data_IF_764325314190
#
_entry.id   IF_764325314190
#
_cell.length_a   1.000
_cell.length_b   1.000
_cell.length_c   1.000
_cell.angle_alpha   90.00
_cell.angle_beta   90.00
_cell.angle_gamma   90.00
#
_symmetry.space_group_name_H-M   'P 1'
#
loop_
_entity.id
_entity.type
_entity.pdbx_description
1 polymer ?
#
# COMPACT_ATOMS: atom_id res chain seq x y z
N UNK A 1 8.65 -27.08 -9.65
CA UNK A 1 8.93 -26.06 -9.63
C UNK A 1 8.01 -25.18 -9.63
N UNK A 2 7.04 -24.18 -8.71
CA UNK A 2 5.96 -23.78 -9.04
C UNK A 2 6.71 -22.44 -9.29
N UNK A 3 6.18 -21.90 -10.66
CA UNK A 3 6.93 -20.66 -11.22
C UNK A 3 5.88 -19.89 -10.89
N UNK A 4 6.01 -18.30 -9.70
CA UNK A 4 5.29 -17.41 -9.52
C UNK A 4 4.49 -17.21 -10.74
N UNK A 5 3.49 -16.45 -10.63
CA UNK A 5 2.76 -15.91 -11.68
C UNK A 5 3.24 -14.89 -11.96
N UNK A 6 3.55 -14.32 -13.18
CA UNK A 6 3.61 -12.71 -13.68
C UNK A 6 3.15 -11.88 -12.53
N UNK A 7 3.33 -10.64 -12.61
CA UNK A 7 3.07 -8.96 -11.75
C UNK A 7 1.90 -9.16 -12.36
N UNK A 8 1.12 -9.48 -13.73
CA UNK A 8 0.23 -8.73 -14.64
C UNK A 8 -1.08 -9.99 -14.26
N UNK A 9 -0.76 -10.98 -13.22
CA UNK A 9 -1.91 -11.77 -13.46
C UNK A 9 -2.07 -11.83 -12.30
N UNK A 10 -1.70 -11.42 -10.50
CA UNK A 10 -2.56 -10.97 -9.33
C UNK A 10 -3.48 -10.10 -9.51
N UNK A 11 -4.51 -10.09 -8.57
CA UNK A 11 -5.33 -9.13 -8.33
C UNK A 11 -5.42 -8.72 -6.88
N UNK A 12 -5.21 -7.34 -6.61
CA UNK A 12 -5.25 -7.18 -5.35
C UNK A 12 -6.33 -5.98 -5.01
N UNK A 13 -6.98 -6.80 -3.92
CA UNK A 13 -8.35 -6.36 -3.35
C UNK A 13 -8.42 -5.52 -2.17
N UNK A 14 -8.36 -4.18 -2.01
CA UNK A 14 -8.71 -3.82 -0.55
C UNK A 14 -9.67 -4.00 0.31
N UNK A 15 -9.73 -4.40 1.60
CA UNK A 15 -10.81 -4.62 2.34
C UNK A 15 -11.34 -3.90 3.05
N UNK A 16 -10.34 -2.47 3.16
CA UNK A 16 -10.98 -1.68 4.05
C UNK A 16 -9.94 -1.44 5.05
N UNK A 17 -10.17 -0.88 5.75
CA UNK A 17 -9.04 -0.16 7.06
C UNK A 17 -9.06 -1.00 7.85
N UNK A 18 -7.97 -1.53 8.64
CA UNK A 18 -7.93 -2.64 9.84
C UNK A 18 -8.00 -1.84 11.36
N UNK A 19 -8.96 -2.26 12.42
CA UNK A 19 -8.91 -1.62 13.76
C UNK A 19 -7.81 -1.66 14.17
N UNK A 20 -7.77 -0.77 15.99
CA UNK A 20 -6.29 -0.95 16.67
C UNK A 20 -5.02 -0.86 16.10
N UNK A 21 -4.66 -0.35 14.68
CA UNK A 21 -3.16 -0.43 14.71
C UNK A 21 -2.90 0.94 14.40
N UNK A 22 -3.65 2.28 14.86
CA UNK A 22 -3.16 3.01 15.30
C UNK A 22 -3.23 3.41 16.91
N UNK A 23 -3.81 2.58 17.81
CA UNK A 23 -3.22 2.74 19.03
C UNK A 23 -2.27 1.61 19.23
N UNK A 24 -1.58 0.87 18.60
CA UNK A 24 -0.89 -0.63 19.02
C UNK A 24 0.66 -0.29 18.17
N UNK A 25 0.32 0.13 16.95
CA UNK A 25 1.87 -0.05 16.37
C UNK A 25 1.58 1.59 15.83
N UNK A 26 1.03 2.32 15.81
CA UNK A 26 1.50 4.00 15.75
C UNK A 26 1.42 4.07 14.16
N UNK A 27 0.45 3.70 13.62
CA UNK A 27 0.12 3.60 12.22
C UNK A 27 -1.51 3.33 11.58
N UNK A 28 -1.26 3.33 10.50
CA UNK A 28 -2.84 2.99 10.00
C UNK A 28 -2.89 1.72 9.15
N UNK A 29 -3.65 0.63 9.16
CA UNK A 29 -3.73 -0.81 8.81
C UNK A 29 -4.29 -0.27 7.78
N UNK A 30 -4.56 -0.73 6.61
CA UNK A 30 -5.12 -1.17 5.17
C UNK A 30 -5.40 -2.86 4.75
N UNK A 31 -6.14 -3.59 4.87
CA UNK A 31 -6.58 -4.97 4.98
C UNK A 31 -6.57 -5.47 3.23
N UNK A 32 -6.15 -6.47 3.35
CA UNK A 32 -6.07 -6.99 1.08
C UNK A 32 -6.56 -8.39 1.18
N UNK A 33 -7.15 -8.67 0.03
CA UNK A 33 -6.88 -10.21 -0.40
C UNK A 33 -6.46 -10.12 -1.39
N UNK A 34 -5.21 -10.77 -1.66
CA UNK A 34 -4.58 -10.92 -2.88
C UNK A 34 -4.69 -12.13 -3.83
N UNK A 35 -5.45 -12.61 -4.68
CA UNK A 35 -5.83 -13.30 -5.64
C UNK A 35 -4.91 -14.07 -6.58
N UNK A 36 -4.60 -14.63 -6.54
CA UNK A 36 -3.46 -15.30 -7.23
C UNK A 36 -4.08 -16.83 -8.24
N UNK A 37 -3.70 -16.83 -9.40
CA UNK A 37 -3.68 -17.80 -10.24
C UNK A 37 -3.37 -18.97 -9.89
N UNK A 38 -3.91 -20.00 -10.08
CA UNK A 38 -3.26 -21.65 -9.63
C UNK A 38 -3.02 -21.41 -8.01
N UNK A 39 -3.13 -20.15 -7.26
CA UNK A 39 -2.42 -20.63 -5.88
C UNK A 39 -3.67 -20.66 -5.01
N UNK A 40 -4.19 -20.20 -3.89
CA UNK A 40 -5.12 -19.87 -2.79
C UNK A 40 -4.93 -19.00 -2.55
N UNK A 41 -6.19 -17.60 -2.63
CA UNK A 41 -5.95 -16.54 -1.97
C UNK A 41 -5.22 -16.31 -0.50
N UNK A 42 -4.73 -15.01 -0.87
CA UNK A 42 -3.69 -14.57 0.45
C UNK A 42 -4.39 -13.50 1.00
N UNK A 43 -4.54 -13.29 2.60
CA UNK A 43 -4.92 -11.96 3.21
C UNK A 43 -3.24 -11.79 3.42
N UNK A 44 -3.24 -9.78 3.26
CA UNK A 44 -2.13 -9.15 3.46
C UNK A 44 -3.02 -8.14 4.24
N UNK A 45 -2.43 -7.55 5.20
CA UNK A 45 -2.29 -6.29 5.67
C UNK A 45 -1.34 -5.16 6.08
N UNK A 46 -1.50 -4.39 4.99
CA UNK A 46 -0.21 -2.94 5.63
C UNK A 46 -0.03 -1.97 6.14
N UNK A 47 0.82 -1.55 7.59
CA UNK A 47 0.85 -0.63 8.25
C UNK A 47 1.57 0.14 7.25
N UNK A 48 0.73 1.15 7.03
CA UNK A 48 1.89 2.86 6.78
C UNK A 48 2.25 3.59 8.32
N UNK A 49 3.33 3.72 8.44
CA UNK A 49 3.49 4.32 10.08
C UNK A 49 3.18 5.88 10.00
N UNK A 50 3.03 6.81 11.17
CA UNK A 50 2.23 7.48 11.44
C UNK A 50 4.02 8.97 10.53
N UNK A 51 5.09 8.79 10.71
CA UNK A 51 5.77 9.33 10.05
C UNK A 51 6.06 9.53 8.60
N UNK A 52 5.62 8.11 8.24
CA UNK A 52 5.48 7.68 6.12
C UNK A 52 4.72 8.46 5.90
N UNK A 53 3.56 9.15 6.80
CA UNK A 53 2.40 9.27 6.26
C UNK A 53 2.49 10.49 6.23
N UNK A 54 3.00 11.04 7.16
CA UNK A 54 3.50 12.78 7.24
C UNK A 54 4.29 13.13 6.32
N UNK A 55 5.16 12.50 5.98
CA UNK A 55 6.05 12.43 5.01
C UNK A 55 5.20 12.88 3.59
N UNK A 56 4.78 11.41 3.27
CA UNK A 56 4.10 11.66 1.93
C UNK A 56 2.94 12.34 2.31
N UNK A 57 2.04 13.19 3.18
CA UNK A 57 1.55 14.40 3.13
C UNK A 57 2.29 15.99 2.66
N UNK A 58 3.28 16.09 3.15
CA UNK A 58 4.10 17.08 3.16
C UNK A 58 4.68 17.18 1.44
N UNK A 59 5.11 16.17 0.92
CA UNK A 59 5.39 15.98 -0.14
C UNK A 59 4.13 16.24 -1.68
N UNK A 60 2.98 15.93 -0.88
CA UNK A 60 1.56 16.47 -2.22
C UNK A 60 1.05 17.33 -1.29
N UNK A 61 1.62 18.21 -0.90
CA UNK A 61 1.11 19.78 -0.27
C UNK A 61 0.10 19.44 0.47
N UNK A 62 -0.48 18.58 1.04
CA UNK A 62 -1.84 17.94 1.52
C UNK A 62 -1.42 17.58 3.24
N UNK A 63 -2.25 17.86 4.11
CA UNK A 63 -2.42 17.24 5.81
C UNK A 63 -3.02 16.50 6.05
N UNK A 64 -2.13 15.53 6.93
CA UNK A 64 -1.98 14.22 7.25
C UNK A 64 -2.90 13.82 8.19
N UNK A 65 -4.09 14.17 7.59
CA UNK A 65 -6.02 13.76 8.09
C UNK A 65 -6.04 12.28 8.08
N UNK A 66 -7.08 11.96 9.22
CA UNK A 66 -7.35 10.28 9.34
C UNK A 66 -7.64 9.99 7.80
N UNK A 67 -8.43 10.79 6.92
CA UNK A 67 -8.78 10.48 5.87
C UNK A 67 -7.81 10.34 4.38
N UNK A 68 -6.67 11.47 4.81
CA UNK A 68 -5.40 11.24 4.37
C UNK A 68 -4.77 9.67 4.05
N UNK A 69 -4.95 9.88 5.76
CA UNK A 69 -4.13 8.28 6.17
C UNK A 69 -4.90 7.03 5.90
N UNK A 70 -5.73 6.70 5.57
CA UNK A 70 -6.39 5.38 5.19
C UNK A 70 -6.00 5.45 3.99
N UNK A 71 -6.76 6.30 3.18
CA UNK A 71 -6.27 6.31 1.94
C UNK A 71 -5.41 6.38 1.03
N UNK A 72 -3.73 7.01 1.66
CA UNK A 72 -2.63 6.36 1.49
C UNK A 72 -2.21 5.16 2.23
N UNK A 73 -2.52 4.93 3.01
CA UNK A 73 -2.15 3.53 3.44
C UNK A 73 -3.12 2.08 2.59
N UNK A 74 -4.47 2.62 1.88
CA UNK A 74 -4.86 1.57 1.17
C UNK A 74 -4.02 1.50 -0.87
N UNK A 75 -3.80 2.85 -1.21
CA UNK A 75 -3.54 3.13 -2.07
C UNK A 75 -1.66 2.13 -2.20
N UNK A 76 -0.76 3.20 -1.33
CA UNK A 76 0.31 2.36 -0.69
C UNK A 76 1.00 0.86 -0.69
N UNK A 77 -0.28 0.37 -0.25
CA UNK A 77 -0.24 -1.39 0.40
C UNK A 77 -0.97 -1.90 -0.93
N UNK A 78 -1.32 -0.96 -1.85
CA UNK A 78 -1.71 -2.15 -3.50
C UNK A 78 -0.31 -2.03 -3.83
N UNK A 79 0.03 -0.67 -4.19
CA UNK A 79 1.72 -1.01 -5.10
C UNK A 79 2.37 -1.33 -4.34
N UNK A 80 2.63 -1.25 -2.69
CA UNK A 80 3.60 -2.47 -1.97
C UNK A 80 3.30 -3.50 -2.51
N UNK A 81 2.39 -4.34 -2.70
CA UNK A 81 1.97 -5.60 -2.72
C UNK A 81 2.28 -6.48 -4.07
N UNK A 82 2.02 -5.05 -4.74
CA UNK A 82 2.40 -5.18 -6.56
C UNK A 82 3.35 -5.30 -6.74
N UNK A 83 4.16 -4.43 -6.20
CA UNK A 83 5.82 -4.54 -6.10
C UNK A 83 6.83 -5.66 -5.76
N UNK A 84 5.81 -5.97 -4.75
CA UNK A 84 7.20 -7.58 -4.03
C UNK A 84 6.47 -9.08 -4.95
N UNK A 85 5.28 -8.85 -5.62
CA UNK A 85 5.24 -9.67 -7.21
C UNK A 85 5.91 -9.60 -7.77
N UNK A 86 6.12 -8.46 -8.80
CA UNK A 86 7.13 -7.83 -9.47
C UNK A 86 8.54 -8.08 -9.33
N UNK A 87 9.01 -8.14 -8.30
CA UNK A 87 10.24 -8.38 -8.07
C UNK A 87 10.17 -10.03 -7.71
N UNK A 88 9.80 -10.63 -7.51
CA UNK A 88 9.43 -12.43 -6.77
C UNK A 88 9.69 -12.43 -5.55
N UNK A 89 9.41 -11.46 -5.26
CA UNK A 89 9.58 -11.92 -3.39
C UNK A 89 8.19 -11.76 -2.93
N UNK A 90 8.46 -12.56 -1.68
CA UNK A 90 7.18 -13.06 -0.83
C UNK A 90 6.52 -11.87 -0.60
N UNK A 91 4.87 -11.77 -0.09
CA UNK A 91 3.92 -11.19 0.20
C UNK A 91 3.74 -11.69 1.79
N UNK A 92 4.45 -10.86 2.82
CA UNK A 92 4.23 -11.63 4.50
C UNK A 92 2.57 -11.12 4.61
N UNK A 93 1.82 -11.68 5.38
CA UNK A 93 1.05 -11.60 5.90
C UNK A 93 0.41 -9.94 6.47
N UNK A 94 1.75 -9.82 6.90
CA UNK A 94 1.94 -8.20 7.54
C UNK A 94 3.05 -7.33 7.07
N UNK A 95 2.78 -5.96 6.80
CA UNK A 95 3.80 -5.85 6.50
C UNK A 95 3.86 -4.50 6.71
N UNK A 96 5.28 -3.21 7.30
CA UNK A 96 5.18 -2.39 7.91
C UNK A 96 6.35 -1.66 7.11
N UNK A 97 5.65 -0.72 6.40
CA UNK A 97 5.69 0.49 5.99
C UNK A 97 6.51 1.55 7.11
N UNK A 98 7.62 2.22 6.74
CA UNK A 98 8.22 3.17 7.67
C UNK A 98 8.64 4.15 6.53
N UNK A 99 9.42 5.54 6.62
CA UNK A 99 9.67 6.15 5.95
C UNK A 99 11.30 5.65 4.99
N UNK A 100 11.87 5.19 6.18
CA UNK A 100 13.06 4.59 5.47
C UNK A 100 12.77 3.36 4.42
N UNK A 101 12.04 2.90 4.49
CA UNK A 101 11.28 1.88 3.46
C UNK A 101 10.61 2.17 2.33
N UNK A 102 9.87 3.71 1.92
CA UNK A 102 9.68 4.31 1.15
C UNK A 102 10.72 4.92 0.27
N UNK A 103 11.99 5.59 1.50
CA UNK A 103 13.00 6.11 0.54
C UNK A 103 13.94 5.35 -0.06
N UNK A 104 13.65 3.75 0.58
CA UNK A 104 15.00 2.72 -0.42
C UNK A 104 13.91 2.66 -1.41
N UNK A 105 12.40 3.12 -2.08
CA UNK A 105 11.97 2.74 -3.17
C UNK A 105 11.89 4.16 -3.59
N UNK A 106 12.09 4.87 -4.36
CA UNK A 106 11.99 6.41 -4.81
C UNK A 106 10.44 5.99 -5.91
N UNK A 107 10.73 4.35 -7.00
CA UNK A 107 9.88 3.97 -7.47
C UNK A 107 8.35 4.02 -7.50
N UNK A 108 8.61 3.41 -6.02
CA UNK A 108 6.94 3.44 -5.49
C UNK A 108 6.14 4.85 -5.04
N UNK A 109 7.13 5.81 -4.18
CA UNK A 109 6.84 7.06 -4.25
C UNK A 109 6.35 7.49 -5.21
N UNK A 110 7.26 7.67 -6.34
CA UNK A 110 6.49 8.19 -7.03
C UNK A 110 5.39 7.70 -8.07
N UNK A 111 5.08 5.90 -8.14
CA UNK A 111 3.56 5.67 -8.60
C UNK A 111 2.77 5.90 -7.60
N UNK A 112 3.18 6.60 -6.46
CA UNK A 112 2.01 6.62 -5.48
C UNK A 112 1.83 8.14 -5.26
N UNK A 113 2.77 9.05 -5.89
CA UNK A 113 2.48 10.38 -6.15
C UNK A 113 1.18 10.58 -7.27
N UNK A 114 1.92 10.12 -8.07
CA UNK A 114 1.32 9.63 -9.63
C UNK A 114 -0.25 9.41 -9.38
N UNK A 115 -0.50 8.19 -9.06
CA UNK A 115 -1.68 7.64 -8.42
C UNK A 115 -2.42 8.70 -7.89
N UNK A 116 -2.10 9.02 -6.55
CA UNK A 116 -2.97 10.20 -5.90
C UNK A 116 -3.28 11.40 -7.11
N UNK A 117 -2.40 11.75 -8.00
CA UNK A 117 -2.90 13.07 -8.01
C UNK A 117 -4.22 12.42 -9.45
N UNK A 118 -4.45 11.57 -9.89
CA UNK A 118 -4.69 11.22 -10.76
C UNK A 118 -6.15 10.63 -10.37
N UNK A 119 -6.53 10.68 -9.07
CA UNK A 119 -7.62 9.97 -8.05
C UNK A 119 -8.09 11.15 -7.32
N UNK A 120 -7.90 12.27 -7.61
CA UNK A 120 -8.19 13.59 -7.34
C UNK A 120 -8.48 14.21 -8.48
N UNK A 121 -7.95 14.14 -9.53
CA UNK A 121 -8.70 14.53 -10.88
C UNK A 121 -10.20 13.69 -11.06
N UNK A 122 -9.83 12.53 -11.00
CA UNK A 122 -10.85 12.25 -11.70
C UNK A 122 -12.25 12.06 -10.73
N UNK A 123 -12.02 12.59 -9.85
CA UNK A 123 -13.49 13.10 -8.61
C UNK A 123 -13.56 14.48 -8.38
N UNK A 124 -12.88 15.25 -9.78
CA UNK A 124 -13.36 16.79 -9.77
C UNK A 124 -14.13 16.87 -10.72
N UNK A 125 -13.95 15.92 -11.45
CA UNK A 125 -14.81 16.29 -12.88
C UNK A 125 -16.01 15.69 -13.01
#
# INVERSE_FOLDING_TARGET
MVQAPDAAEIAVLYEGPGQGAQEIMGGTLANFLVVRPNLPDKEAAVILNDPAAEWLAERLGEAPTASFRERAAALLGELWIRHLYREHRRVDSLSFLGRAALEGHPELVAAFEQAWREGNLARAA
#
